data_IF_460033218378
#
_entry.id   IF_460033218378
#
_cell.length_a   1.000
_cell.length_b   1.000
_cell.length_c   1.000
_cell.angle_alpha   90.00
_cell.angle_beta   90.00
_cell.angle_gamma   90.00
#
_symmetry.space_group_name_H-M   'P 1'
#
loop_
_entity.id
_entity.type
_entity.pdbx_description
1 polymer ?
#
# COMPACT_ATOMS: atom_id res chain seq x y z
N UNK A 1 -31.08 -17.05 -3.90
CA UNK A 1 -31.42 -15.77 -4.56
C UNK A 1 -30.38 -14.58 -4.73
N UNK A 2 -30.59 -14.12 -3.16
CA UNK A 2 -29.16 -13.47 -2.90
C UNK A 2 -28.11 -13.32 -3.05
N UNK A 3 -27.12 -14.25 -3.22
CA UNK A 3 -25.55 -14.34 -3.99
C UNK A 3 -25.70 -14.17 -5.61
N UNK A 4 -26.69 -14.60 -6.10
CA UNK A 4 -26.20 -14.34 -7.15
C UNK A 4 -27.18 -13.06 -7.67
N UNK A 5 -27.82 -12.57 -7.61
CA UNK A 5 -27.86 -10.58 -7.78
C UNK A 5 -26.92 -10.27 -7.07
N UNK A 6 -26.05 -10.42 -6.17
CA UNK A 6 -24.54 -9.71 -5.86
C UNK A 6 -23.66 -10.00 -6.55
N UNK A 7 -23.69 -11.33 -6.78
CA UNK A 7 -22.85 -11.77 -8.53
C UNK A 7 -22.95 -11.26 -9.52
N UNK A 8 -23.83 -10.88 -10.14
CA UNK A 8 -24.27 -10.04 -11.09
C UNK A 8 -23.59 -8.77 -10.74
N UNK A 9 -24.19 -7.54 -9.81
CA UNK A 9 -23.62 -6.59 -9.84
C UNK A 9 -22.19 -6.64 -9.37
N UNK A 10 -21.34 -7.38 -8.85
CA UNK A 10 -19.79 -7.89 -8.88
C UNK A 10 -19.75 -7.73 -10.48
N UNK A 11 -19.74 -8.59 -11.35
CA UNK A 11 -19.62 -8.68 -12.55
C UNK A 11 -19.55 -7.52 -13.30
N UNK A 12 -20.40 -6.76 -13.22
CA UNK A 12 -21.31 -5.43 -13.91
C UNK A 12 -20.07 -4.26 -13.11
N UNK A 13 -19.86 -4.23 -11.91
CA UNK A 13 -18.66 -3.23 -11.48
C UNK A 13 -17.12 -3.42 -12.01
N UNK A 14 -16.96 -4.99 -11.84
CA UNK A 14 -15.90 -5.14 -12.31
C UNK A 14 -15.69 -5.16 -13.57
N UNK A 15 -16.65 -5.14 -14.67
CA UNK A 15 -16.33 -5.46 -16.12
C UNK A 15 -16.66 -3.92 -16.76
N UNK A 16 -17.21 -2.74 -15.98
CA UNK A 16 -17.27 -1.65 -16.10
C UNK A 16 -15.69 -0.78 -15.38
N UNK A 17 -14.93 -1.66 -14.77
CA UNK A 17 -13.74 -1.16 -14.06
C UNK A 17 -12.71 -1.81 -15.08
N UNK A 18 -13.27 -2.75 -16.29
CA UNK A 18 -12.14 -3.08 -17.27
C UNK A 18 -11.19 -4.51 -16.64
N UNK A 19 -12.05 -5.21 -16.12
CA UNK A 19 -11.84 -6.71 -15.59
C UNK A 19 -11.84 -7.31 -17.37
N UNK A 20 -11.09 -8.24 -17.45
CA UNK A 20 -10.66 -8.96 -18.88
C UNK A 20 -10.24 -10.62 -18.81
N UNK A 21 -10.33 -10.86 -17.44
CA UNK A 21 -9.64 -12.42 -17.14
C UNK A 21 -11.20 -12.89 -16.75
N UNK A 22 -12.69 -13.16 -17.59
CA UNK A 22 -13.42 -13.37 -17.18
C UNK A 22 -13.72 -15.07 -17.61
N UNK A 23 -12.31 -15.23 -18.76
CA UNK A 23 -12.36 -17.01 -18.53
C UNK A 23 -11.55 -17.63 -18.23
N UNK A 24 -11.09 -17.08 -16.69
CA UNK A 24 -10.11 -18.19 -16.24
C UNK A 24 -11.37 -17.72 -14.85
N UNK A 25 -12.41 -17.58 -14.43
CA UNK A 25 -13.24 -17.75 -13.93
C UNK A 25 -14.31 -17.94 -13.98
N UNK A 26 -14.90 -19.48 -13.66
CA UNK A 26 -16.11 -20.04 -13.59
C UNK A 26 -16.92 -19.30 -12.57
N UNK A 27 -18.43 -19.79 -12.71
CA UNK A 27 -19.63 -19.00 -12.20
C UNK A 27 -19.33 -20.17 -10.74
N UNK A 28 -19.27 -21.59 -10.92
CA UNK A 28 -19.08 -22.30 -10.41
C UNK A 28 -18.46 -21.85 -8.98
N UNK A 29 -16.77 -21.64 -9.60
CA UNK A 29 -15.95 -21.16 -8.56
C UNK A 29 -16.28 -19.75 -7.41
N UNK A 30 -16.77 -18.95 -8.12
CA UNK A 30 -17.55 -17.80 -7.62
C UNK A 30 -18.42 -17.86 -6.46
N UNK A 31 -19.78 -18.98 -7.21
CA UNK A 31 -21.06 -19.82 -6.12
C UNK A 31 -20.37 -20.27 -4.93
N UNK A 32 -19.05 -21.32 -5.45
CA UNK A 32 -18.99 -22.00 -4.16
C UNK A 32 -17.80 -21.20 -3.00
N UNK A 33 -17.24 -19.76 -3.46
CA UNK A 33 -16.43 -19.50 -2.95
C UNK A 33 -15.25 -19.26 -2.77
N UNK A 34 -14.67 -19.85 -3.74
CA UNK A 34 -12.90 -20.34 -4.24
C UNK A 34 -11.89 -19.09 -3.81
N UNK A 35 -11.33 -19.51 -2.66
CA UNK A 35 -10.18 -18.46 -2.76
C UNK A 35 -9.25 -17.76 -4.22
N UNK A 36 -9.15 -18.50 -4.60
CA UNK A 36 -8.19 -18.19 -5.68
C UNK A 36 -9.23 -17.24 -6.52
N UNK A 37 -10.04 -17.66 -7.12
CA UNK A 37 -11.28 -16.32 -7.68
C UNK A 37 -11.16 -14.73 -6.99
N UNK A 38 -11.75 -15.12 -5.68
CA UNK A 38 -11.73 -13.95 -4.98
C UNK A 38 -10.43 -13.08 -4.86
N UNK A 39 -9.16 -14.02 -5.19
CA UNK A 39 -8.07 -13.19 -4.67
C UNK A 39 -7.99 -12.48 -6.10
N UNK A 40 -8.35 -13.35 -7.04
CA UNK A 40 -7.79 -12.51 -8.76
C UNK A 40 -8.76 -11.44 -8.98
N UNK A 41 -9.92 -11.10 -8.38
CA UNK A 41 -10.86 -9.82 -8.21
C UNK A 41 -10.13 -8.71 -6.78
N UNK A 42 -9.52 -9.26 -5.97
CA UNK A 42 -9.17 -8.51 -4.83
C UNK A 42 -7.67 -8.10 -6.23
N UNK A 43 -6.84 -8.82 -6.19
CA UNK A 43 -5.54 -8.07 -6.94
C UNK A 43 -6.08 -7.07 -8.25
N UNK A 44 -6.98 -7.57 -9.16
CA UNK A 44 -7.45 -6.40 -9.78
C UNK A 44 -7.96 -5.07 -9.17
N UNK A 45 -8.81 -5.03 -7.67
CA UNK A 45 -9.39 -3.64 -7.73
C UNK A 45 -7.94 -2.55 -7.13
N UNK A 46 -7.04 -3.72 -6.64
CA UNK A 46 -6.02 -3.05 -6.38
C UNK A 46 -4.87 -2.48 -6.98
N UNK A 47 -4.70 -3.08 -8.00
CA UNK A 47 -3.86 -2.52 -9.51
C UNK A 47 -4.87 -1.52 -10.35
N UNK A 48 -6.11 -1.61 -10.47
CA UNK A 48 -7.14 -0.73 -11.41
C UNK A 48 -7.38 0.67 -10.63
N UNK A 49 -6.98 0.60 -8.91
CA UNK A 49 -6.81 2.35 -8.22
C UNK A 49 -5.01 2.39 -7.57
N UNK A 50 -4.51 2.47 -8.44
CA UNK A 50 -2.91 2.97 -8.14
C UNK A 50 -2.55 3.18 -6.90
N UNK A 51 -3.10 4.94 -7.04
CA UNK A 51 -3.14 6.01 -6.06
C UNK A 51 -3.28 5.28 -4.94
N UNK A 52 -4.62 4.93 -4.89
CA UNK A 52 -5.13 4.72 -3.10
C UNK A 52 -4.65 3.51 -2.87
N UNK A 53 -4.50 2.60 -3.31
CA UNK A 53 -3.41 1.36 -3.46
C UNK A 53 -2.10 2.39 -2.44
N UNK A 54 -1.20 3.15 -3.27
CA UNK A 54 -0.06 3.64 -2.89
C UNK A 54 -0.21 4.63 -1.43
N UNK A 55 -1.77 4.69 -1.38
CA UNK A 55 -2.03 5.38 -0.17
C UNK A 55 -1.84 4.75 1.19
N UNK A 56 -2.82 3.92 0.95
CA UNK A 56 -2.70 2.17 1.93
C UNK A 56 -1.80 2.22 2.43
N UNK A 57 -0.60 1.84 0.90
CA UNK A 57 0.48 1.12 1.87
C UNK A 57 1.26 2.03 2.61
N UNK A 58 1.25 3.46 2.28
CA UNK A 58 2.26 4.51 3.23
C UNK A 58 1.24 4.41 4.49
N UNK A 59 0.16 4.54 4.67
CA UNK A 59 -0.51 4.53 6.09
C UNK A 59 -1.03 3.27 7.10
N UNK A 60 -0.28 2.23 6.12
CA UNK A 60 -0.32 1.05 7.52
C UNK A 60 0.71 0.43 6.66
N UNK A 61 1.77 0.26 7.50
CA UNK A 61 2.91 -0.37 6.87
C UNK A 61 2.91 -1.68 7.18
N UNK A 62 1.88 -2.70 8.07
CA UNK A 62 1.61 -3.75 7.64
C UNK A 62 0.86 -4.28 6.64
N UNK A 63 0.23 -3.17 5.95
CA UNK A 63 -0.44 -3.53 4.37
C UNK A 63 0.32 -3.84 3.24
N UNK A 64 0.30 -4.94 2.66
CA UNK A 64 1.02 -5.47 1.86
C UNK A 64 -0.23 -6.11 0.45
N UNK A 65 0.02 -6.04 -0.59
CA UNK A 65 -0.75 -6.42 -1.74
C UNK A 65 -0.04 -7.90 -2.17
N UNK A 66 -0.59 -9.28 -1.62
CA UNK A 66 0.00 -10.45 -1.31
C UNK A 66 -0.03 -10.97 -2.76
N UNK A 67 1.08 -12.28 -2.96
CA UNK A 67 0.69 -12.87 -4.11
C UNK A 67 0.54 -14.54 -3.79
N UNK A 68 0.62 -14.84 -2.59
CA UNK A 68 -0.55 -15.72 -2.05
C UNK A 68 -2.02 -15.42 -1.99
N UNK A 69 -3.22 -16.09 -2.27
CA UNK A 69 -4.54 -15.85 -2.13
C UNK A 69 -5.16 -15.47 -0.39
N UNK A 70 -4.40 -16.62 0.20
CA UNK A 70 -4.83 -16.71 1.54
C UNK A 70 -4.09 -15.58 2.76
N UNK A 71 -3.21 -14.82 2.40
CA UNK A 71 -2.61 -13.95 2.89
C UNK A 71 -3.14 -12.82 2.14
N UNK A 72 -3.33 -12.61 1.03
CA UNK A 72 -4.40 -11.18 0.43
C UNK A 72 -5.53 -10.98 0.87
N UNK A 73 -6.19 -12.69 1.02
CA UNK A 73 -7.44 -12.26 1.82
C UNK A 73 -7.35 -11.79 3.31
N UNK A 74 -6.61 -12.39 3.81
CA UNK A 74 -6.26 -11.60 5.68
C UNK A 74 -5.65 -10.25 5.25
N UNK A 75 -4.90 -10.21 4.82
CA UNK A 75 -4.74 -8.34 4.82
C UNK A 75 -5.63 -7.70 4.03
N UNK A 76 -6.57 -8.31 3.59
CA UNK A 76 -7.91 -7.54 3.27
C UNK A 76 -8.43 -7.48 3.92
N UNK A 77 -9.34 -8.38 4.87
CA UNK A 77 -10.01 -8.34 5.85
C UNK A 77 -9.41 -7.82 7.00
N UNK A 78 -8.24 -7.48 7.17
CA UNK A 78 -7.50 -6.68 8.19
C UNK A 78 -7.59 -4.86 8.02
N UNK A 79 -7.20 -4.62 6.65
CA UNK A 79 -7.26 -3.78 6.31
C UNK A 79 -9.13 -3.18 5.66
N UNK A 80 -10.07 -3.82 5.51
CA UNK A 80 -11.51 -3.25 5.64
C UNK A 80 -12.14 -3.60 6.93
N UNK A 81 -11.56 -3.60 8.19
CA UNK A 81 -12.25 -3.45 9.28
C UNK A 81 -11.55 -2.15 10.13
N UNK A 82 -10.38 -2.01 9.66
CA UNK A 82 -9.31 -1.36 10.35
C UNK A 82 -9.71 0.11 9.78
N UNK A 83 -9.84 0.33 7.57
CA UNK A 83 -10.14 1.66 7.08
C UNK A 83 -11.55 2.11 6.89
N UNK A 84 -11.86 0.61 7.04
CA UNK A 84 -13.64 0.72 6.26
C UNK A 84 -14.69 0.36 7.37
N UNK A 85 -14.23 0.36 9.04
CA UNK A 85 -15.01 -0.40 10.09
C UNK A 85 -15.65 -1.64 9.82
N UNK A 86 -15.48 -2.64 8.60
CA UNK A 86 -16.80 -3.38 8.10
C UNK A 86 -16.00 -4.45 9.54
N UNK A 87 -17.64 -4.76 10.27
CA UNK A 87 -17.66 -5.70 11.16
C UNK A 87 -18.02 -7.00 10.81
N UNK A 88 -19.25 -7.61 9.61
CA UNK A 88 -19.35 -8.86 9.31
C UNK A 88 -18.18 -9.35 8.00
N UNK A 89 -16.92 -9.59 8.84
CA UNK A 89 -15.89 -9.90 7.96
C UNK A 89 -15.58 -11.72 7.86
N UNK A 90 -15.38 -12.18 7.11
CA UNK A 90 -14.45 -13.78 7.90
C UNK A 90 -13.47 -13.45 8.22
N UNK A 91 -13.22 -14.26 8.63
CA UNK A 91 -11.73 -14.87 9.18
C UNK A 91 -10.64 -14.97 8.49
N UNK A 92 -8.86 -14.60 8.21
CA UNK A 92 -8.17 -15.24 7.06
C UNK A 92 -8.38 -16.75 7.14
N UNK A 93 -8.14 -17.50 7.96
CA UNK A 93 -8.17 -18.65 7.69
C UNK A 93 -9.89 -18.99 6.99
N UNK A 94 -11.00 -18.54 7.11
CA UNK A 94 -12.14 -18.75 6.36
C UNK A 94 -11.96 -18.05 5.23
N UNK A 95 -11.54 -17.07 5.14
CA UNK A 95 -11.00 -16.37 3.44
C UNK A 95 -10.60 -18.04 2.58
N UNK A 96 -9.47 -18.51 3.25
CA UNK A 96 -9.07 -20.06 2.62
C UNK A 96 -9.78 -21.49 2.42
N UNK A 97 -11.41 -21.70 2.96
CA UNK A 97 -11.79 -22.29 2.68
C UNK A 97 -13.08 -21.82 1.52
N UNK A 98 -13.40 -22.70 0.70
CA UNK A 98 -14.14 -22.82 -0.20
C UNK A 98 -15.79 -23.15 0.24
N UNK A 99 -15.78 -21.98 1.00
CA UNK A 99 -17.03 -21.53 1.45
C UNK A 99 -17.28 -19.48 1.67
N UNK A 100 -18.57 -19.59 2.21
CA UNK A 100 -18.48 -17.91 2.50
C UNK A 100 -18.58 -17.00 1.06
N UNK A 101 -19.01 -17.64 -0.12
CA UNK A 101 -19.16 -16.67 -1.58
C UNK A 101 -20.17 -15.39 -1.09
N UNK A 102 -20.82 -15.56 -0.56
CA UNK A 102 -21.74 -13.96 -0.42
C UNK A 102 -20.72 -13.18 0.60
N UNK A 103 -19.66 -13.30 1.31
CA UNK A 103 -19.12 -12.52 2.16
C UNK A 103 -18.02 -12.37 1.34
N UNK A 104 -16.93 -12.89 0.82
CA UNK A 104 -16.39 -12.74 -0.36
C UNK A 104 -16.42 -11.72 -1.47
N UNK A 105 -17.64 -11.49 -2.00
CA UNK A 105 -18.31 -10.86 -2.59
C UNK A 105 -18.80 -9.67 -2.51
N UNK A 106 -19.02 -9.49 -1.00
CA UNK A 106 -19.03 -8.11 0.07
C UNK A 106 -18.17 -7.54 0.25
N UNK A 107 -17.01 -8.68 0.98
CA UNK A 107 -15.50 -7.92 0.88
C UNK A 107 -15.12 -7.18 -0.63
N UNK A 108 -15.24 -7.78 -1.58
CA UNK A 108 -15.09 -6.93 -3.11
C UNK A 108 -15.84 -5.96 -3.36
N UNK A 109 -17.01 -6.15 -2.81
CA UNK A 109 -18.09 -4.46 -3.06
C UNK A 109 -17.50 -3.36 -1.87
N UNK A 110 -17.07 -3.70 -0.86
CA UNK A 110 -16.27 -3.20 0.31
C UNK A 110 -15.39 -2.52 0.16
N UNK A 111 -14.32 -3.22 -0.36
CA UNK A 111 -12.81 -2.82 -0.76
C UNK A 111 -13.38 -1.63 -2.53
N UNK A 112 -14.15 -2.18 -3.25
CA UNK A 112 -14.61 -0.57 -4.20
C UNK A 112 -14.96 0.63 -3.56
N UNK A 113 -15.59 -0.02 -2.63
CA UNK A 113 -16.17 1.34 -1.62
C UNK A 113 -14.69 2.07 -1.31
N UNK A 114 -13.81 1.73 0.05
CA UNK A 114 -13.17 2.13 0.12
C UNK A 114 -12.12 2.90 -0.93
N UNK A 115 -11.89 1.90 -1.94
CA UNK A 115 -10.59 2.16 -3.09
C UNK A 115 -11.11 3.50 -4.14
N UNK A 116 -12.61 3.92 -4.35
CA UNK A 116 -13.22 4.95 -4.58
C UNK A 116 -13.52 6.08 -3.81
N UNK A 117 -13.72 6.24 -2.44
CA UNK A 117 -13.36 6.98 -1.54
C UNK A 117 -12.51 7.62 -1.29
N UNK A 118 -11.04 6.78 -1.15
CA UNK A 118 -9.83 7.35 -1.17
C UNK A 118 -8.99 8.18 -2.35
N UNK A 119 -10.07 8.03 -3.86
CA UNK A 119 -9.80 8.49 -5.30
C UNK A 119 -10.01 9.89 -5.15
N UNK A 120 -11.34 10.34 -4.08
CA UNK A 120 -12.33 11.69 -3.96
C UNK A 120 -12.06 12.28 -2.88
N UNK A 121 -10.57 12.65 -2.91
CA UNK A 121 -10.06 13.32 -1.83
C UNK A 121 -9.36 14.12 -2.33
N UNK A 122 -8.99 15.76 -3.16
CA UNK A 122 -8.48 16.65 -3.53
C UNK A 122 -8.80 17.62 -2.48
N UNK A 123 -7.93 16.93 -1.08
CA UNK A 123 -7.02 17.97 -0.46
C UNK A 123 -7.22 17.20 1.77
N UNK A 124 -6.09 17.43 2.09
CA UNK A 124 -5.71 18.73 2.29
C UNK A 124 -4.17 18.36 2.12
N UNK A 125 -3.21 20.04 2.36
CA UNK A 125 -1.75 19.95 2.32
C UNK A 125 -1.56 19.34 4.10
N UNK A 126 -1.02 18.62 4.20
CA UNK A 126 -0.51 18.66 5.37
C UNK A 126 0.87 19.90 5.75
N UNK A 127 -0.01 20.72 6.72
CA UNK A 127 0.42 21.82 7.35
C UNK A 127 1.07 21.65 8.18
N UNK A 128 2.81 21.28 8.19
CA UNK A 128 3.17 21.21 9.12
C UNK A 128 3.80 22.38 9.51
N UNK A 129 2.56 22.61 10.56
CA UNK A 129 2.73 23.58 11.32
C UNK A 129 4.37 23.33 12.58
N UNK A 130 5.38 24.31 11.45
CA UNK A 130 6.63 24.05 12.26
C UNK A 130 6.49 25.70 12.94
N UNK A 131 5.98 25.68 14.05
CA UNK A 131 6.12 26.68 15.30
C UNK A 131 7.12 25.98 15.92
N UNK A 132 7.70 26.90 15.75
CA UNK A 132 9.20 27.04 17.03
C UNK A 132 9.77 28.37 16.81
N UNK A 133 9.50 29.20 16.95
CA UNK A 133 9.91 31.11 17.17
C UNK A 133 10.98 30.41 18.35
N UNK A 134 12.53 30.60 17.25
CA UNK A 134 13.63 31.60 18.62
C UNK A 134 14.26 32.47 17.65
N UNK A 135 14.83 33.41 17.86
CA UNK A 135 14.87 35.19 17.17
C UNK A 135 16.35 34.98 16.99
N UNK A 136 17.34 35.54 16.11
CA UNK A 136 18.59 35.61 15.74
C UNK A 136 19.26 37.43 16.39
N UNK A 137 20.38 36.93 17.49
CA UNK A 137 20.69 38.06 17.52
C UNK A 137 22.28 37.97 17.26
N UNK A 138 23.15 38.94 16.62
CA UNK A 138 24.79 38.85 16.54
C UNK A 138 25.18 39.88 17.55
N UNK A 139 26.84 39.59 17.76
CA UNK A 139 27.99 40.46 17.95
C UNK A 139 28.89 39.94 18.70
N UNK A 140 30.17 39.74 18.56
CA UNK A 140 31.24 40.09 18.35
C UNK A 140 31.95 40.08 19.80
N UNK A 141 33.42 39.43 19.55
CA UNK A 141 34.69 40.44 20.33
C UNK A 141 35.50 40.23 21.55
N UNK A 142 36.37 38.97 21.57
CA UNK A 142 37.62 38.79 22.03
C UNK A 142 37.73 39.13 23.42
N UNK A 143 39.42 38.41 23.37
CA UNK A 143 39.88 37.95 24.96
C UNK A 143 40.78 36.70 24.94
N UNK A 144 42.07 37.49 24.95
CA UNK A 144 43.37 36.15 25.52
C UNK A 144 43.46 36.10 26.55
N UNK A 145 44.41 34.61 26.63
CA UNK A 145 45.77 34.40 26.23
C UNK A 145 45.48 32.59 26.83
N UNK A 146 46.57 31.72 26.48
CA UNK A 146 47.26 30.71 25.91
C UNK A 146 48.55 30.39 27.82
N UNK A 147 49.24 29.50 28.06
CA UNK A 147 49.63 28.52 26.90
C UNK A 147 49.92 27.17 27.64
N UNK A 148 50.18 25.89 26.88
CA UNK A 148 50.84 24.94 27.39
C UNK A 148 50.16 23.85 27.85
N UNK A 149 50.27 22.25 27.51
CA UNK A 149 50.54 21.45 26.55
C UNK A 149 49.99 19.99 26.49
N UNK A 150 49.98 19.17 25.44
CA UNK A 150 51.03 19.18 24.33
C UNK A 150 50.70 17.59 23.43
N UNK A 151 50.70 17.63 22.72
CA UNK A 151 51.13 16.17 21.40
C UNK A 151 49.78 15.40 21.57
N UNK A 152 49.42 14.43 20.37
CA UNK A 152 49.87 14.40 18.87
C UNK A 152 48.79 13.99 18.06
N UNK A 153 49.20 14.61 16.70
CA UNK A 153 48.64 13.84 15.52
C UNK A 153 47.39 13.16 15.02
N UNK A 154 46.89 13.81 14.00
CA UNK A 154 45.75 13.18 12.91
C UNK A 154 46.77 12.78 11.21
N UNK A 155 45.75 12.74 10.16
CA UNK A 155 44.78 12.57 9.99
C UNK A 155 44.40 11.89 8.86
N UNK A 156 43.18 11.64 8.30
CA UNK A 156 42.61 10.88 7.13
C UNK A 156 41.91 9.55 7.37
N UNK A 157 40.56 8.92 6.11
CA UNK A 157 39.78 10.15 5.59
C UNK A 157 38.64 9.42 5.12
N UNK A 158 37.72 10.18 4.78
CA UNK A 158 36.70 10.12 3.54
C UNK A 158 35.97 8.94 3.11
N UNK A 159 34.75 9.10 2.75
CA UNK A 159 33.91 8.80 1.77
C UNK A 159 34.43 7.41 0.95
N UNK A 160 33.02 6.59 1.07
CA UNK A 160 32.46 5.80 -0.32
C UNK A 160 31.15 5.46 0.11
N UNK A 161 30.43 6.31 -0.56
CA UNK A 161 29.26 6.00 -1.40
C UNK A 161 28.83 5.99 -2.76
N UNK A 162 28.44 4.93 -3.76
CA UNK A 162 28.05 4.60 -4.64
C UNK A 162 28.88 3.74 -5.28
N UNK A 163 28.65 2.45 -5.31
CA UNK A 163 29.63 1.12 -6.52
C UNK A 163 28.00 0.47 -6.79
N UNK A 164 27.15 0.77 -7.03
CA UNK A 164 26.01 0.13 -8.44
C UNK A 164 25.36 1.12 -9.54
N UNK A 165 26.37 1.26 -9.95
CA UNK A 165 26.03 2.68 -11.18
C UNK A 165 26.72 2.65 -12.72
N UNK A 166 27.45 1.62 -12.62
CA UNK A 166 28.37 1.71 -13.80
C UNK A 166 27.99 0.72 -14.96
N UNK A 167 26.97 -0.21 -15.11
CA UNK A 167 26.93 -1.22 -15.93
C UNK A 167 26.15 -1.07 -16.55
N UNK A 168 25.14 -0.01 -17.00
CA UNK A 168 24.36 0.79 -18.01
C UNK A 168 24.77 1.61 -18.90
N UNK A 169 26.11 2.09 -19.11
CA UNK A 169 26.63 2.50 -20.52
C UNK A 169 27.92 1.48 -21.47
N UNK A 170 28.15 0.40 -21.30
CA UNK A 170 28.47 -0.52 -22.11
C UNK A 170 27.67 -0.87 -23.12
N UNK A 171 26.36 -0.77 -23.24
CA UNK A 171 25.29 -0.92 -24.18
C UNK A 171 24.72 -0.03 -25.49
N UNK A 172 25.99 0.86 -26.03
CA UNK A 172 25.76 2.01 -27.06
C UNK A 172 27.39 2.08 -27.98
N UNK A 173 27.94 1.61 -28.52
CA UNK A 173 28.87 1.40 -29.30
C UNK A 173 29.38 0.82 -30.30
N UNK A 174 29.05 -0.01 -30.72
CA UNK A 174 29.93 -1.08 -32.27
C UNK A 174 28.91 -1.05 -33.29
#
# INVERSE_FOLDING_TARGET
>A
MESASNFCLLHAKLSKLGFRDWSSVSEGDVMTGNPHTFAVFLRFLYRRFPAATAMLLRRYDWFLVEADDVRLGATTVRLLSTAASETNLISATQFGMCKYAMVKMNMCHALLRLLRSLRITPSSPAVFNIASNQKPMAIERSGKAAPCSSSSLSPNGHLRINERRSELNSVSRS
#
